data_IF_316920809718
#
_entry.id   IF_316920809718
#
_cell.length_a   1.000
_cell.length_b   1.000
_cell.length_c   1.000
_cell.angle_alpha   90.00
_cell.angle_beta   90.00
_cell.angle_gamma   90.00
#
_symmetry.space_group_name_H-M   'P 1'
#
loop_
_entity.id
_entity.type
_entity.pdbx_description
1 polymer ?
#
# COMPACT_ATOMS: atom_id res chain seq x y z
N UNK A 1 -12.28 29.31 11.57
CA UNK A 1 -13.18 29.21 10.12
C UNK A 1 -13.32 28.20 8.41
N UNK A 2 -13.43 27.49 8.49
CA UNK A 2 -12.58 26.78 7.38
C UNK A 2 -13.66 27.62 5.84
N UNK A 3 -12.86 28.66 5.51
CA UNK A 3 -13.57 29.69 4.09
C UNK A 3 -12.62 29.06 3.36
N UNK A 4 -12.46 27.75 3.05
CA UNK A 4 -11.93 27.48 1.70
C UNK A 4 -13.22 26.59 1.12
N UNK A 5 -13.30 26.68 0.00
CA UNK A 5 -14.07 26.13 -1.34
C UNK A 5 -13.24 24.38 -1.06
N UNK A 6 -14.34 23.46 -1.05
CA UNK A 6 -13.73 22.23 -1.19
C UNK A 6 -13.15 21.91 -2.79
N UNK A 7 -13.58 22.43 -3.27
CA UNK A 7 -13.12 22.46 -4.62
C UNK A 7 -11.41 22.29 -4.78
N UNK A 8 -10.78 23.52 -3.90
CA UNK A 8 -9.47 24.08 -3.73
C UNK A 8 -8.84 22.73 -3.54
N UNK A 9 -9.29 21.82 -2.40
CA UNK A 9 -9.01 20.45 -2.19
C UNK A 9 -8.78 19.40 -3.29
N UNK A 10 -9.96 19.52 -3.99
CA UNK A 10 -9.90 18.44 -5.42
C UNK A 10 -8.58 19.20 -6.03
N UNK A 11 -8.96 20.04 -6.57
CA UNK A 11 -7.53 20.45 -7.25
C UNK A 11 -6.08 19.97 -6.85
N UNK A 12 -5.87 20.41 -5.32
CA UNK A 12 -4.72 20.29 -4.78
C UNK A 12 -4.19 18.71 -5.09
N UNK A 13 -5.48 17.70 -4.41
CA UNK A 13 -5.39 16.37 -4.65
C UNK A 13 -4.83 15.93 -5.90
N UNK A 14 -5.60 16.33 -7.04
CA UNK A 14 -5.01 15.91 -8.36
C UNK A 14 -3.85 16.51 -9.25
N UNK A 15 -3.20 18.05 -8.48
CA UNK A 15 -1.92 18.22 -9.12
C UNK A 15 -0.87 17.64 -7.90
N UNK A 16 -1.07 17.31 -7.08
CA UNK A 16 -0.35 16.39 -5.91
C UNK A 16 0.10 14.69 -6.71
N UNK A 17 -1.16 14.63 -7.24
CA UNK A 17 -1.28 12.68 -7.89
C UNK A 17 -0.43 12.92 -8.44
N UNK A 18 -0.59 13.98 -10.12
CA UNK A 18 0.19 13.77 -11.37
C UNK A 18 1.51 14.42 -11.13
N UNK A 19 1.45 15.13 -10.00
CA UNK A 19 3.10 16.21 -10.29
C UNK A 19 3.22 17.16 -11.31
N UNK A 20 1.78 17.55 -12.10
CA UNK A 20 1.84 18.25 -13.30
C UNK A 20 0.01 18.93 -13.28
N UNK A 21 0.53 20.55 -13.73
CA UNK A 21 -0.63 21.30 -13.67
C UNK A 21 -1.41 20.93 -14.74
N UNK A 22 -1.00 20.47 -15.80
CA UNK A 22 -1.42 20.37 -17.73
C UNK A 22 -2.51 19.20 -17.25
N UNK A 23 -1.59 18.18 -16.41
CA UNK A 23 -2.72 17.01 -16.60
C UNK A 23 -3.30 17.00 -15.57
N UNK A 24 -3.38 17.53 -14.83
CA UNK A 24 -4.42 17.40 -13.25
C UNK A 24 -5.30 18.31 -14.00
N UNK A 25 -5.34 19.74 -14.89
CA UNK A 25 -6.45 20.40 -15.60
C UNK A 25 -7.26 19.68 -16.27
N UNK A 26 -6.79 18.50 -17.37
CA UNK A 26 -7.23 17.60 -17.91
C UNK A 26 -8.00 16.84 -17.05
N UNK A 27 -7.74 16.13 -16.33
CA UNK A 27 -8.40 14.92 -15.78
C UNK A 27 -9.67 16.20 -14.77
N UNK A 28 -9.58 17.28 -14.48
CA UNK A 28 -10.51 17.85 -13.94
C UNK A 28 -11.39 18.60 -15.01
N UNK A 29 -11.14 18.61 -16.65
CA UNK A 29 -12.23 19.15 -16.80
C UNK A 29 -11.98 21.17 -16.93
N UNK A 30 -10.79 21.44 -16.71
CA UNK A 30 -10.55 22.59 -17.04
C UNK A 30 -9.15 22.91 -17.34
N UNK A 31 -8.92 24.77 -17.07
CA UNK A 31 -7.93 25.06 -17.75
C UNK A 31 -6.91 24.94 -17.06
N UNK A 32 -5.25 25.02 -17.07
CA UNK A 32 -4.44 25.05 -16.50
C UNK A 32 -4.11 26.31 -15.83
N UNK A 33 -4.17 27.54 -16.47
CA UNK A 33 -4.79 28.81 -15.73
C UNK A 33 -5.21 28.91 -14.34
N UNK A 34 -6.58 28.42 -14.30
CA UNK A 34 -7.63 28.32 -13.88
C UNK A 34 -7.28 27.37 -12.41
N UNK A 35 -6.26 26.36 -12.25
CA UNK A 35 -5.57 24.94 -11.58
C UNK A 35 -4.53 25.62 -10.94
N UNK A 36 -3.82 26.94 -11.50
CA UNK A 36 -2.68 27.22 -11.05
C UNK A 36 -3.43 28.72 -10.30
N UNK A 37 -4.21 28.93 -10.66
CA UNK A 37 -4.37 29.92 -9.26
C UNK A 37 -5.41 29.38 -8.35
N UNK A 38 -6.11 28.05 -8.19
CA UNK A 38 -6.83 28.23 -7.28
C UNK A 38 -5.84 27.30 -6.53
N UNK A 39 -4.70 26.72 -6.71
CA UNK A 39 -3.21 26.54 -6.23
C UNK A 39 -2.91 27.70 -5.41
N UNK A 40 -2.44 28.45 -6.02
CA UNK A 40 -1.78 30.14 -5.54
C UNK A 40 -3.41 30.56 -4.11
N UNK A 41 -4.27 30.36 -4.54
CA UNK A 41 -5.23 30.64 -3.37
C UNK A 41 -5.22 29.95 -2.48
N UNK A 42 -5.26 28.82 -2.33
CA UNK A 42 -5.21 27.79 -1.26
C UNK A 42 -4.11 27.96 -0.23
N UNK A 43 -2.82 28.10 -1.27
CA UNK A 43 -1.33 28.57 -0.63
C UNK A 43 -1.64 29.77 0.29
N UNK A 44 -1.82 30.64 -0.41
CA UNK A 44 -2.43 32.50 0.29
C UNK A 44 -3.45 31.90 1.89
N UNK A 45 -4.36 31.37 1.49
CA UNK A 45 -5.45 30.92 2.41
C UNK A 45 -4.71 30.10 3.72
N UNK A 46 -3.72 29.08 3.28
CA UNK A 46 -3.29 28.18 4.38
C UNK A 46 -1.92 28.47 4.93
N UNK A 47 -1.77 30.15 4.20
CA UNK A 47 -0.19 30.73 4.59
C UNK A 47 0.94 30.02 4.50
N UNK A 48 1.03 29.13 3.21
CA UNK A 48 2.24 28.22 3.33
C UNK A 48 2.49 27.89 2.10
N UNK A 49 3.32 27.70 1.47
CA UNK A 49 3.73 26.86 0.04
C UNK A 49 3.45 25.15 0.39
N UNK A 50 2.49 24.95 -0.54
CA UNK A 50 2.34 23.29 -0.77
C UNK A 50 3.12 22.74 -1.63
N UNK A 51 3.45 23.62 -2.69
CA UNK A 51 4.16 22.67 -3.77
C UNK A 51 5.46 23.82 -4.32
N UNK A 52 6.64 23.28 -4.38
CA UNK A 52 7.76 24.05 -5.20
C UNK A 52 7.64 23.69 -6.55
N UNK A 53 8.46 24.35 -7.89
CA UNK A 53 8.47 23.82 -9.28
C UNK A 53 9.96 23.50 -9.24
N UNK A 54 9.78 21.57 -9.68
CA UNK A 54 11.31 21.14 -10.38
C UNK A 54 11.35 21.22 -11.85
N UNK A 55 12.01 20.98 -12.61
CA UNK A 55 12.28 20.18 -13.77
C UNK A 55 11.72 19.40 -14.28
N UNK A 56 11.16 18.54 -13.51
CA UNK A 56 10.37 17.79 -13.74
C UNK A 56 8.71 17.59 -13.72
N UNK A 57 8.19 18.57 -13.27
CA UNK A 57 6.86 19.70 -12.75
C UNK A 57 6.96 20.15 -11.31
N UNK A 58 5.36 19.56 -10.80
CA UNK A 58 5.77 20.14 -9.27
C UNK A 58 5.40 19.36 -7.99
N UNK A 59 6.66 19.58 -7.37
CA UNK A 59 6.96 18.38 -5.76
C UNK A 59 6.06 18.88 -4.94
N UNK A 60 5.67 18.03 -3.97
CA UNK A 60 5.38 18.66 -2.72
C UNK A 60 6.30 19.30 -1.48
N UNK A 61 6.18 19.98 -1.07
CA UNK A 61 7.18 20.70 -0.09
C UNK A 61 6.80 19.55 1.12
N UNK A 62 7.56 19.85 2.43
CA UNK A 62 6.93 19.41 3.68
C UNK A 62 5.37 18.81 4.40
N UNK A 63 5.30 20.44 4.22
CA UNK A 63 4.13 20.88 4.31
C UNK A 63 2.87 20.37 3.58
N UNK A 64 3.33 20.51 2.53
CA UNK A 64 2.45 19.78 0.76
C UNK A 64 2.51 18.37 1.07
N UNK A 65 3.26 17.79 1.84
CA UNK A 65 3.10 16.16 2.09
C UNK A 65 2.17 15.84 3.07
N UNK A 66 2.40 16.85 4.27
CA UNK A 66 1.73 16.71 5.34
C UNK A 66 0.32 16.81 4.96
N UNK A 67 0.05 17.71 4.52
CA UNK A 67 -1.61 18.24 3.46
C UNK A 67 -2.46 17.24 2.91
N UNK A 68 -1.39 16.62 2.16
CA UNK A 68 -1.82 15.51 1.35
C UNK A 68 -2.59 14.35 1.75
N UNK A 69 -1.74 13.87 2.71
CA UNK A 69 -2.28 12.51 2.99
C UNK A 69 -3.37 12.95 3.86
N UNK A 70 -3.76 13.80 4.07
CA UNK A 70 -5.26 14.34 4.93
C UNK A 70 -6.13 14.56 3.67
N UNK A 71 -5.97 14.91 2.77
CA UNK A 71 -6.59 15.15 1.75
C UNK A 71 -6.65 14.05 0.76
N UNK A 72 -6.22 13.26 0.53
CA UNK A 72 -5.80 12.35 0.12
C UNK A 72 -6.86 11.04 0.62
N UNK A 73 -6.60 11.30 1.88
CA UNK A 73 -7.84 10.09 2.77
C UNK A 73 -9.56 10.67 2.38
N UNK A 74 -9.29 12.09 2.74
CA UNK A 74 -10.83 12.74 2.77
C UNK A 74 -11.04 12.26 1.01
N UNK A 75 -10.27 12.39 0.04
CA UNK A 75 -10.59 12.16 -1.19
C UNK A 75 -11.39 10.82 -1.80
N UNK A 76 -10.83 9.69 -1.14
CA UNK A 76 -10.81 8.78 -0.50
C UNK A 76 -12.09 7.98 -0.19
N UNK A 77 -12.56 8.51 0.72
CA UNK A 77 -13.85 8.85 1.30
C UNK A 77 -14.78 9.20 0.46
N UNK A 78 -14.87 10.11 -0.35
CA UNK A 78 -15.56 10.49 -1.29
C UNK A 78 -16.08 9.17 -2.61
N UNK A 79 -14.90 9.22 -3.32
CA UNK A 79 -15.22 8.23 -3.87
C UNK A 79 -15.23 6.74 -4.10
N UNK A 80 -15.20 6.38 -2.23
CA UNK A 80 -15.82 5.25 -1.74
C UNK A 80 -17.17 5.34 -1.50
N UNK A 81 -17.97 6.46 -1.28
CA UNK A 81 -19.50 6.83 -1.17
C UNK A 81 -20.25 6.69 -2.17
N UNK A 82 -19.21 7.44 -3.29
CA UNK A 82 -19.76 7.66 -4.72
C UNK A 82 -19.97 5.97 -5.52
N UNK A 83 -18.82 5.23 -5.11
CA UNK A 83 -18.82 3.88 -6.07
C UNK A 83 -20.02 2.58 -4.62
N UNK A 84 -19.97 3.23 -3.44
CA UNK A 84 -21.30 2.06 -2.55
C UNK A 84 -22.32 2.66 -3.24
N UNK A 85 -22.55 3.81 -3.34
CA UNK A 85 -24.07 4.39 -4.13
C UNK A 85 -23.94 3.74 -5.37
N UNK A 86 -23.01 3.46 -6.54
CA UNK A 86 -23.97 2.57 -6.89
C UNK A 86 -23.64 1.85 -7.62
N UNK A 87 -22.81 0.70 -6.65
CA UNK A 87 -23.10 -0.75 -5.92
C UNK A 87 -24.64 -0.98 -5.15
N UNK A 88 -25.22 -0.17 -4.76
CA UNK A 88 -26.47 -0.10 -3.99
C UNK A 88 -27.44 -0.37 -5.05
N UNK A 89 -27.11 0.69 -6.17
CA UNK A 89 -28.13 1.04 -7.02
C UNK A 89 -27.94 0.07 -8.00
N UNK A 90 -27.06 -1.08 -8.20
CA UNK A 90 -26.83 -2.27 -9.34
C UNK A 90 -26.52 -3.22 -8.16
N UNK A 91 -27.91 -3.80 -7.96
CA UNK A 91 -28.07 -5.27 -6.50
C UNK A 91 -27.00 -5.80 -7.10
N UNK A 92 -26.50 -5.91 -8.46
CA UNK A 92 -25.87 -7.36 -8.71
C UNK A 92 -24.41 -6.94 -9.11
N UNK A 93 -23.98 -5.92 -8.91
CA UNK A 93 -22.66 -5.25 -9.87
C UNK A 93 -21.51 -4.86 -8.76
N UNK A 94 -20.83 -4.94 -8.18
CA UNK A 94 -20.00 -4.50 -7.20
C UNK A 94 -18.68 -5.20 -7.58
N UNK A 95 -17.54 -3.91 -7.01
CA UNK A 95 -16.21 -3.95 -7.14
C UNK A 95 -15.19 -4.17 -5.71
N UNK A 96 -14.85 -5.16 -5.43
CA UNK A 96 -13.98 -5.27 -4.00
C UNK A 96 -12.46 -4.62 -4.46
N UNK A 97 -12.12 -3.98 -3.74
CA UNK A 97 -11.00 -3.64 -3.54
C UNK A 97 -10.01 -3.95 -2.35
N UNK A 98 -9.30 -4.75 -3.00
CA UNK A 98 -8.27 -5.63 -2.03
C UNK A 98 -6.43 -5.20 -2.36
N UNK A 99 -5.99 -4.94 -0.97
CA UNK A 99 -4.60 -5.15 -1.25
C UNK A 99 -3.86 -6.22 -0.51
N UNK A 100 -3.01 -7.24 -0.76
CA UNK A 100 -2.14 -8.13 -0.78
C UNK A 100 -0.64 -8.42 -0.83
N UNK A 101 -0.33 -8.70 -0.25
CA UNK A 101 1.01 -9.34 -0.14
C UNK A 101 1.20 -10.44 -1.20
N UNK A 102 2.21 -10.45 -1.71
CA UNK A 102 2.34 -11.97 -2.52
C UNK A 102 2.05 -13.43 -2.29
N UNK A 103 2.46 -13.26 -1.11
CA UNK A 103 2.30 -14.38 -0.46
C UNK A 103 1.07 -14.78 0.26
N UNK A 104 0.39 -13.64 0.50
CA UNK A 104 -1.23 -14.00 0.93
C UNK A 104 -2.45 -14.26 -0.35
N UNK A 105 -1.48 -13.58 -1.43
CA UNK A 105 -2.11 -13.32 -2.69
C UNK A 105 -2.16 -14.89 -3.21
N UNK A 106 -1.06 -15.74 -3.43
CA UNK A 106 -1.12 -16.80 -3.46
C UNK A 106 -1.40 -17.89 -3.18
N UNK A 107 -0.72 -17.93 -1.24
CA UNK A 107 -1.18 -18.69 -0.80
C UNK A 107 -2.74 -18.93 -0.15
N UNK A 108 -3.54 -17.75 -0.15
CA UNK A 108 -4.82 -17.79 -0.07
C UNK A 108 -5.73 -17.26 -0.59
N UNK A 109 -5.33 -15.66 -0.81
CA UNK A 109 -6.13 -15.25 -1.74
C UNK A 109 -7.18 -15.72 -2.80
N UNK A 110 -6.26 -16.36 -4.09
CA UNK A 110 -6.72 -16.25 -5.25
C UNK A 110 -7.75 -17.41 -4.96
N UNK A 111 -7.60 -18.89 -4.12
CA UNK A 111 -8.58 -19.90 -3.83
C UNK A 111 -9.84 -19.39 -3.46
N UNK A 112 -9.71 -18.41 -2.28
CA UNK A 112 -11.30 -17.43 -2.19
C UNK A 112 -11.49 -16.93 -2.76
N UNK A 113 -11.04 -16.14 -3.93
CA UNK A 113 -11.53 -15.49 -5.18
C UNK A 113 -12.37 -16.51 -6.08
N UNK A 114 -11.64 -17.50 -6.34
CA UNK A 114 -11.95 -18.46 -7.04
C UNK A 114 -13.47 -18.91 -6.78
N UNK A 115 -14.19 -19.33 -5.35
CA UNK A 115 -14.75 -19.76 -5.00
C UNK A 115 -16.23 -19.04 -4.39
N UNK A 116 -15.51 -17.61 -4.77
CA UNK A 116 -16.74 -16.67 -4.55
C UNK A 116 -16.77 -16.09 -5.29
N UNK A 117 -16.02 -16.02 -6.76
CA UNK A 117 -16.63 -15.61 -8.22
C UNK A 117 -17.86 -16.86 -8.81
N UNK A 118 -17.24 -17.83 -8.27
CA UNK A 118 -18.43 -19.25 -8.40
C UNK A 118 -19.89 -18.76 -8.23
N UNK A 119 -20.06 -18.05 -7.13
CA UNK A 119 -20.64 -17.56 -6.00
C UNK A 119 -21.63 -16.19 -6.40
N UNK A 120 -20.86 -15.52 -6.77
CA UNK A 120 -21.20 -14.34 -7.50
C UNK A 120 -20.26 -14.05 -8.91
N UNK A 121 -20.65 -14.19 -9.66
CA UNK A 121 -19.87 -14.22 -11.05
C UNK A 121 -19.68 -12.59 -11.17
N UNK A 122 -20.65 -11.44 -11.15
CA UNK A 122 -20.84 -10.15 -11.12
C UNK A 122 -20.65 -9.33 -10.38
N UNK A 123 -19.68 -9.73 -9.08
CA UNK A 123 -19.00 -9.17 -8.44
C UNK A 123 -17.32 -8.92 -8.88
N UNK A 124 -16.68 -7.88 -8.98
CA UNK A 124 -15.19 -7.67 -9.85
C UNK A 124 -14.25 -7.54 -8.77
N UNK A 125 -13.05 -8.21 -8.75
CA UNK A 125 -12.03 -7.73 -8.09
C UNK A 125 -10.78 -6.78 -8.43
N UNK A 126 -10.39 -5.94 -7.83
CA UNK A 126 -9.03 -5.35 -7.99
C UNK A 126 -8.38 -5.56 -7.06
N UNK A 127 -6.95 -6.13 -7.33
CA UNK A 127 -6.22 -6.74 -6.51
C UNK A 127 -4.88 -5.56 -6.60
N UNK A 128 -4.28 -4.74 -5.48
CA UNK A 128 -3.21 -4.48 -5.45
C UNK A 128 -2.09 -5.08 -4.69
N UNK A 129 -0.97 -5.23 -5.32
CA UNK A 129 0.16 -6.47 -5.34
C UNK A 129 1.01 -5.13 -4.26
N UNK A 130 1.47 -5.51 -2.91
CA UNK A 130 1.83 -4.29 -2.28
C UNK A 130 2.75 -5.08 -0.89
N UNK A 131 3.74 -4.35 -0.30
CA UNK A 131 4.19 -4.64 0.91
C UNK A 131 3.04 -4.84 2.38
N UNK A 132 2.75 -5.48 3.03
CA UNK A 132 2.52 -5.46 4.34
C UNK A 132 2.25 -3.81 4.80
N UNK A 133 3.28 -3.21 5.51
CA UNK A 133 3.34 -2.05 5.72
C UNK A 133 2.35 -0.97 4.80
N UNK A 134 2.70 -1.22 3.17
CA UNK A 134 1.63 -0.73 2.12
C UNK A 134 0.20 -0.65 2.40
N UNK A 135 0.12 -1.95 2.54
CA UNK A 135 -1.10 -2.46 2.14
C UNK A 135 -1.82 -2.13 3.72
N UNK A 136 -1.55 -1.57 4.50
CA UNK A 136 -1.91 -1.48 6.33
C UNK A 136 -2.36 -0.07 5.97
N UNK A 137 -1.43 0.59 5.58
CA UNK A 137 -1.88 2.39 5.08
C UNK A 137 -2.78 2.57 4.01
N UNK A 138 -2.88 2.01 3.04
CA UNK A 138 -4.18 2.07 1.88
C UNK A 138 -5.29 1.69 2.64
N UNK A 139 -5.40 0.58 3.31
CA UNK A 139 -6.63 0.32 4.25
C UNK A 139 -6.75 1.87 5.14
N UNK A 140 -5.73 1.19 5.99
CA UNK A 140 -5.94 3.13 7.05
C UNK A 140 -6.24 4.64 6.10
N UNK A 141 -6.16 4.76 5.16
CA UNK A 141 -6.40 5.32 3.82
C UNK A 141 -7.88 5.54 3.32
N UNK A 142 -8.74 4.04 3.75
CA UNK A 142 -9.89 3.78 2.90
C UNK A 142 -9.41 3.64 1.19
N UNK A 143 -8.66 3.47 0.83
CA UNK A 143 -8.73 3.47 -0.69
C UNK A 143 -8.95 1.72 -1.00
N UNK A 144 -8.67 1.03 0.07
CA UNK A 144 -9.20 -0.37 -0.02
C UNK A 144 -10.39 -0.87 0.93
N UNK A 145 -11.03 -1.67 0.43
CA UNK A 145 -12.03 -2.42 1.18
C UNK A 145 -11.02 -3.24 2.76
N UNK A 146 -10.28 -3.98 2.20
CA UNK A 146 -9.31 -4.89 3.43
C UNK A 146 -8.48 -5.22 2.60
N UNK A 147 -7.38 -5.70 3.70
CA UNK A 147 -5.91 -5.96 3.21
C UNK A 147 -5.76 -7.65 3.70
N UNK A 148 -4.86 -8.64 2.80
CA UNK A 148 -4.92 -9.55 3.26
C UNK A 148 -2.74 -9.73 3.22
N UNK A 149 -2.54 -9.97 4.19
CA UNK A 149 -0.80 -9.63 4.42
C UNK A 149 -0.63 -10.27 5.32
N UNK A 150 1.13 -10.79 5.45
CA UNK A 150 1.69 -11.70 6.34
C UNK A 150 2.01 -11.05 7.89
N UNK A 151 1.97 -11.61 8.58
CA UNK A 151 2.86 -11.34 9.88
C UNK A 151 4.00 -11.32 10.19
N UNK A 152 4.81 -10.96 10.58
CA UNK A 152 4.51 -10.01 11.67
C UNK A 152 4.25 -8.69 11.54
N UNK A 153 3.36 -8.04 12.22
CA UNK A 153 3.21 -6.60 12.09
C UNK A 153 2.29 -5.96 13.27
N UNK A 154 2.04 -4.89 13.70
CA UNK A 154 1.16 -4.50 14.13
C UNK A 154 0.00 -3.65 13.77
N UNK A 155 -1.18 -3.29 14.10
CA UNK A 155 -1.52 -2.57 13.49
C UNK A 155 -2.50 -1.30 14.91
N UNK A 156 -2.90 -0.04 14.43
CA UNK A 156 -3.51 1.14 15.66
C UNK A 156 -4.79 0.79 14.98
N UNK A 157 -5.69 1.03 16.10
CA UNK A 157 -7.17 1.80 15.80
C UNK A 157 -7.32 2.49 14.89
N UNK A 158 -8.43 2.82 13.85
CA UNK A 158 -9.70 1.78 13.78
C UNK A 158 -9.61 0.80 13.34
N UNK A 159 -8.16 -0.03 12.82
CA UNK A 159 -8.25 -1.17 11.99
C UNK A 159 -8.61 -2.27 13.07
N UNK A 160 -8.87 -3.48 12.12
CA UNK A 160 -9.28 -4.49 13.11
C UNK A 160 -8.38 -6.15 11.87
N UNK A 161 -8.09 -6.90 12.94
CA UNK A 161 -7.24 -7.97 11.86
C UNK A 161 -7.88 -9.10 12.64
N UNK A 162 -7.65 -10.13 11.57
CA UNK A 162 -8.45 -11.62 11.79
C UNK A 162 -7.01 -12.56 11.06
N UNK A 163 -6.72 -13.52 12.02
CA UNK A 163 -6.26 -14.61 11.47
C UNK A 163 -6.34 -15.54 10.52
N UNK A 164 -6.45 -15.83 9.27
CA UNK A 164 -7.25 -16.57 8.02
C UNK A 164 -6.30 -17.69 8.42
N UNK A 165 -4.75 -17.83 8.31
CA UNK A 165 -4.32 -19.26 7.91
C UNK A 165 -2.78 -18.95 8.98
N UNK A 166 -1.83 -19.89 9.66
CA UNK A 166 -0.86 -19.99 9.51
C UNK A 166 0.08 -21.01 8.77
N UNK A 167 0.80 -20.67 8.56
CA UNK A 167 2.12 -21.07 7.21
C UNK A 167 3.35 -21.03 8.31
N UNK A 168 4.29 -21.96 7.52
CA UNK A 168 5.83 -21.72 7.89
C UNK A 168 6.83 -21.78 6.85
N UNK A 169 7.98 -20.82 7.17
CA UNK A 169 8.75 -20.53 5.93
C UNK A 169 9.37 -21.82 6.04
N UNK A 170 10.20 -22.44 4.95
CA UNK A 170 11.13 -22.87 4.53
C UNK A 170 12.28 -22.98 4.34
N UNK A 171 13.15 -23.25 4.26
CA UNK A 171 14.28 -22.76 3.67
C UNK A 171 14.95 -23.96 2.35
N UNK A 172 15.39 -23.09 1.78
CA UNK A 172 15.41 -23.34 0.00
C UNK A 172 17.01 -23.61 -0.53
N UNK A 173 17.14 -24.53 -1.09
CA UNK A 173 18.77 -24.39 -1.40
C UNK A 173 18.87 -25.20 -2.57
N UNK A 174 19.60 -24.94 -3.70
CA UNK A 174 19.53 -24.86 -5.11
C UNK A 174 20.75 -26.28 -4.98
N UNK A 175 21.23 -27.09 -5.68
CA UNK A 175 21.51 -28.34 -6.35
C UNK A 175 22.89 -28.87 -5.10
N UNK A 176 23.55 -27.47 -4.99
CA UNK A 176 24.73 -27.20 -4.50
C UNK A 176 24.53 -27.54 -2.58
N UNK A 177 23.57 -27.85 -2.32
CA UNK A 177 23.15 -28.00 -0.70
C UNK A 177 22.22 -29.03 -0.80
N UNK A 178 21.92 -30.09 -1.71
CA UNK A 178 21.14 -31.48 -1.69
C UNK A 178 21.64 -31.88 -0.27
N UNK A 179 23.02 -32.48 0.02
CA UNK A 179 23.30 -32.94 1.48
C UNK A 179 22.42 -32.57 2.75
N UNK A 180 21.86 -31.17 2.33
CA UNK A 180 21.12 -30.57 3.49
C UNK A 180 19.55 -31.00 3.69
N UNK A 181 19.70 -31.66 2.42
CA UNK A 181 17.97 -31.94 2.41
C UNK A 181 17.47 -32.96 3.38
N UNK A 182 16.22 -32.34 3.84
CA UNK A 182 16.08 -33.48 4.91
C UNK A 182 16.53 -33.61 6.81
N UNK A 183 17.72 -32.59 6.61
CA UNK A 183 18.53 -33.02 8.05
C UNK A 183 18.06 -31.63 8.76
N UNK A 184 18.18 -31.89 10.22
CA UNK A 184 17.41 -30.98 11.00
C UNK A 184 18.93 -29.77 11.41
N UNK A 185 19.07 -28.45 10.95
CA UNK A 185 20.38 -28.13 10.89
C UNK A 185 19.90 -26.89 11.87
N UNK A 186 20.89 -27.00 13.07
CA UNK A 186 20.55 -25.91 13.73
C UNK A 186 21.19 -24.46 13.52
N UNK A 187 20.79 -22.94 13.28
CA UNK A 187 20.86 -21.61 13.59
C UNK A 187 22.70 -21.56 13.54
N UNK A 188 23.46 -21.99 14.06
CA UNK A 188 24.78 -22.04 14.52
C UNK A 188 25.08 -22.37 12.76
N UNK A 189 25.10 -23.52 12.01
CA UNK A 189 25.27 -24.30 11.17
C UNK A 189 24.81 -23.50 10.25
N UNK A 190 23.56 -22.87 10.16
CA UNK A 190 23.24 -21.80 9.21
C UNK A 190 23.89 -20.78 8.89
N UNK A 191 24.02 -20.19 9.50
CA UNK A 191 25.13 -18.57 9.85
C UNK A 191 26.42 -19.25 8.89
N UNK A 192 26.95 -20.35 8.60
CA UNK A 192 28.43 -20.45 7.67
C UNK A 192 27.81 -20.66 6.24
N UNK A 193 26.45 -20.87 5.70
CA UNK A 193 26.16 -20.79 4.60
C UNK A 193 25.60 -19.53 3.99
N UNK A 194 25.63 -19.48 2.29
CA UNK A 194 25.59 -17.64 1.86
C UNK A 194 23.88 -18.17 2.10
N UNK A 195 23.54 -16.84 1.84
CA UNK A 195 22.25 -16.40 2.12
C UNK A 195 21.87 -15.63 1.00
N UNK A 196 20.37 -16.11 0.16
CA UNK A 196 19.99 -15.07 -0.41
C UNK A 196 18.73 -14.47 0.39
N UNK A 197 18.68 -13.46 1.02
CA UNK A 197 17.32 -12.71 1.27
C UNK A 197 16.72 -11.56 0.77
N UNK A 198 15.97 -11.06 1.63
CA UNK A 198 15.11 -9.63 0.67
C UNK A 198 15.96 -8.91 1.43
N UNK A 199 15.52 -7.39 0.96
CA UNK A 199 16.02 -6.32 1.16
C UNK A 199 15.51 -5.98 2.88
N UNK A 200 16.60 -5.56 3.77
CA UNK A 200 16.45 -4.87 4.56
C UNK A 200 15.09 -4.71 5.07
N UNK A 201 14.54 -4.10 4.67
CA UNK A 201 12.85 -3.18 5.03
C UNK A 201 11.80 -4.57 5.27
N UNK A 202 12.35 -5.47 4.10
CA UNK A 202 10.90 -6.71 4.06
C UNK A 202 11.17 -7.38 5.53
N UNK A 203 9.45 -7.46 6.17
CA UNK A 203 9.18 -7.80 7.54
C UNK A 203 9.87 -9.59 7.86
N UNK A 204 9.92 -10.12 6.76
CA UNK A 204 11.13 -11.77 6.83
C UNK A 204 12.09 -11.38 7.12
N UNK A 205 12.83 -10.79 6.40
CA UNK A 205 14.20 -10.14 6.24
C UNK A 205 14.06 -9.85 8.22
N UNK A 206 13.74 -8.80 8.35
CA UNK A 206 13.48 -8.22 10.12
C UNK A 206 13.27 -9.58 10.86
N UNK A 207 12.49 -10.51 10.70
CA UNK A 207 12.19 -11.12 11.46
C UNK A 207 13.27 -12.03 11.78
N UNK A 208 14.23 -12.64 10.39
CA UNK A 208 15.52 -13.32 10.24
C UNK A 208 16.36 -12.78 10.78
N UNK A 209 16.56 -11.12 11.18
CA UNK A 209 17.63 -10.39 11.53
C UNK A 209 16.94 -10.96 13.23
N UNK A 210 15.92 -10.54 13.65
CA UNK A 210 15.80 -10.48 15.11
C UNK A 210 15.95 -12.37 15.47
N UNK A 211 16.01 -13.14 14.80
CA UNK A 211 16.32 -14.58 15.32
C UNK A 211 17.77 -15.04 15.47
N UNK A 212 18.44 -14.36 14.47
CA UNK A 212 19.46 -14.54 14.43
C UNK A 212 19.98 -14.05 16.09
N UNK A 213 19.85 -12.81 16.00
CA UNK A 213 20.06 -11.75 17.14
C UNK A 213 20.18 -12.52 18.69
N UNK A 214 18.54 -13.24 18.76
CA UNK A 214 18.02 -13.88 19.70
C UNK A 214 18.79 -15.22 20.11
N UNK A 215 19.19 -15.64 19.46
CA UNK A 215 20.67 -16.88 19.28
C UNK A 215 21.92 -16.15 19.50
N UNK A 216 22.38 -15.05 19.42
CA UNK A 216 23.85 -14.38 19.34
C UNK A 216 24.66 -14.37 18.21
N UNK A 217 23.84 -14.02 17.44
CA UNK A 217 24.05 -14.25 15.91
C UNK A 217 23.77 -13.02 14.98
N UNK A 218 24.78 -12.57 14.31
CA UNK A 218 24.57 -11.45 13.24
C UNK A 218 23.64 -12.43 11.93
N UNK A 219 22.65 -12.19 11.42
CA UNK A 219 21.90 -12.52 9.75
C UNK A 219 23.14 -11.14 9.10
N UNK A 220 23.42 -12.18 8.14
CA UNK A 220 24.38 -11.29 6.74
C UNK A 220 23.88 -12.05 5.73
N UNK A 221 23.06 -11.28 4.60
CA UNK A 221 22.75 -11.66 2.98
C UNK A 221 24.08 -11.62 2.20
N UNK A 222 24.30 -12.39 1.63
CA UNK A 222 25.51 -12.31 0.43
C UNK A 222 24.64 -11.45 -1.02
N UNK A 223 23.11 -11.59 -1.00
CA UNK A 223 22.85 -11.58 -2.29
C UNK A 223 21.16 -11.21 -1.56
N UNK A 224 20.61 -9.91 -2.12
CA UNK A 224 19.49 -9.15 -1.75
C UNK A 224 18.43 -8.87 -2.79
#
# INVERSE_FOLDING_TARGET
TMNTNFEHYRIFYYVAKYGNLTKAATVLHTSQPSVTRTIHNLEKNLNCRLFERSKVGMKLTPEGEVFYEYIAAGCAQFFKAESNLSDMLSLENGTIYVSATETALHCYLFQAMESFNEQYPNVHFKILNNSTRKSINIVKEGNVDFAVVSAPFQIEKPLQQKVLRKYHDILIGGKRFEELKGQKISIKQLAQYPWISLTPEAITRKFLNQYFEKNGLKFEADME
#
